data_IF_521102356319
#
_entry.id   IF_521102356319
#
_cell.length_a   1.000
_cell.length_b   1.000
_cell.length_c   1.000
_cell.angle_alpha   90.00
_cell.angle_beta   90.00
_cell.angle_gamma   90.00
#
_symmetry.space_group_name_H-M   'P 1'
#
loop_
_entity.id
_entity.type
_entity.pdbx_description
1 polymer ?
#
# COMPACT_ATOMS: atom_id res chain seq x y z
N UNK A 1 45.13 -1.27 -17.42
CA UNK A 1 43.28 -2.45 -17.48
C UNK A 1 43.47 -3.44 -16.37
N UNK A 2 42.47 -4.22 -15.99
CA UNK A 2 42.50 -5.61 -15.38
C UNK A 2 41.42 -5.85 -16.25
N UNK A 3 41.53 -7.48 -16.26
CA UNK A 3 40.97 -8.52 -17.20
C UNK A 3 39.28 -8.87 -16.34
N UNK A 4 38.58 -9.73 -16.99
CA UNK A 4 37.80 -9.41 -16.30
C UNK A 4 37.69 -10.58 -14.40
N UNK A 5 38.73 -11.35 -14.72
CA UNK A 5 38.72 -12.31 -13.82
C UNK A 5 39.61 -11.69 -12.76
N UNK A 6 40.55 -10.77 -13.22
CA UNK A 6 41.30 -9.43 -11.84
C UNK A 6 40.14 -8.63 -11.26
N UNK A 7 39.23 -7.93 -12.13
CA UNK A 7 38.51 -7.45 -11.76
C UNK A 7 37.10 -7.83 -11.18
N UNK A 8 36.92 -9.37 -11.40
CA UNK A 8 35.72 -10.17 -11.03
C UNK A 8 36.54 -10.46 -9.28
N UNK A 9 37.63 -10.44 -8.79
CA UNK A 9 38.42 -10.77 -7.74
C UNK A 9 38.49 -9.61 -6.65
N UNK A 10 38.89 -8.51 -7.45
CA UNK A 10 39.12 -7.70 -6.47
C UNK A 10 37.64 -6.86 -6.16
N UNK A 11 36.53 -7.11 -6.98
CA UNK A 11 35.03 -6.46 -6.79
C UNK A 11 34.11 -7.49 -5.81
N UNK A 12 34.90 -8.67 -5.79
CA UNK A 12 34.00 -9.53 -5.33
C UNK A 12 32.67 -10.04 -5.73
N UNK A 13 32.77 -10.06 -6.90
CA UNK A 13 31.56 -10.47 -7.75
C UNK A 13 32.26 -11.58 -8.92
N UNK A 14 30.92 -12.24 -9.10
CA UNK A 14 31.19 -13.59 -10.59
C UNK A 14 31.24 -12.62 -11.56
N UNK A 15 32.47 -13.37 -12.40
CA UNK A 15 32.58 -13.25 -13.87
C UNK A 15 31.37 -13.12 -14.49
N UNK A 16 30.36 -14.03 -14.22
CA UNK A 16 28.77 -14.17 -14.60
C UNK A 16 28.55 -12.86 -14.67
N UNK A 17 28.30 -12.39 -12.99
CA UNK A 17 27.71 -11.26 -13.16
C UNK A 17 28.08 -9.76 -13.45
N UNK A 18 29.22 -9.84 -13.49
CA UNK A 18 30.29 -8.89 -14.85
C UNK A 18 29.44 -9.31 -16.20
N UNK A 19 29.17 -9.97 -17.00
CA UNK A 19 28.75 -10.17 -18.21
C UNK A 19 27.18 -9.69 -18.38
N UNK A 20 26.54 -9.96 -17.04
CA UNK A 20 25.38 -9.41 -17.08
C UNK A 20 24.92 -7.84 -16.77
N UNK A 21 25.97 -7.50 -16.28
CA UNK A 21 26.02 -6.09 -16.33
C UNK A 21 26.15 -5.05 -17.10
N UNK A 22 27.26 -5.92 -18.08
CA UNK A 22 27.35 -5.38 -19.64
C UNK A 22 26.39 -5.77 -20.35
N UNK A 23 25.77 -6.37 -19.91
CA UNK A 23 24.26 -7.43 -21.18
C UNK A 23 23.36 -5.96 -20.55
N UNK A 24 23.20 -5.77 -19.79
CA UNK A 24 21.91 -4.77 -19.10
C UNK A 24 22.83 -3.56 -19.17
N UNK A 25 23.55 -2.59 -20.01
CA UNK A 25 24.09 -2.02 -19.54
C UNK A 25 24.27 -1.38 -17.96
N UNK A 26 25.07 -1.92 -17.17
CA UNK A 26 24.73 -0.88 -15.85
C UNK A 26 26.30 -1.14 -15.97
N UNK A 27 27.29 -1.78 -16.26
CA UNK A 27 28.63 -1.65 -16.24
C UNK A 27 29.04 -2.43 -17.01
N UNK A 28 29.79 -1.86 -18.18
CA UNK A 28 30.52 -2.12 -19.59
C UNK A 28 31.55 -2.29 -19.26
N UNK A 29 32.02 -3.00 -20.12
CA UNK A 29 33.91 -2.79 -20.10
C UNK A 29 34.37 -2.09 -20.55
N UNK A 30 35.10 -1.22 -20.33
CA UNK A 30 36.16 -0.57 -21.36
C UNK A 30 36.60 -0.91 -22.08
N UNK A 31 37.17 -1.98 -22.50
CA UNK A 31 37.24 -2.17 -23.92
C UNK A 31 37.15 -4.10 -24.00
N UNK A 32 36.53 -4.47 -25.22
CA UNK A 32 36.74 -5.73 -25.50
C UNK A 32 37.02 -5.99 -26.85
N UNK A 33 38.31 -7.69 -26.72
CA UNK A 33 39.15 -7.36 -27.68
C UNK A 33 38.44 -8.18 -28.81
N UNK A 34 38.67 -7.66 -30.02
CA UNK A 34 37.61 -8.45 -31.56
C UNK A 34 38.00 -9.77 -31.43
N UNK A 35 39.29 -10.12 -31.72
CA UNK A 35 39.80 -11.40 -31.72
C UNK A 35 39.24 -12.56 -31.00
N UNK A 36 39.01 -12.36 -29.15
CA UNK A 36 38.69 -13.46 -28.41
C UNK A 36 37.82 -13.43 -27.69
N UNK A 37 37.12 -12.17 -27.66
CA UNK A 37 35.88 -11.60 -26.87
C UNK A 37 36.42 -11.27 -25.16
N UNK A 38 37.49 -11.43 -24.98
CA UNK A 38 37.62 -11.18 -23.70
C UNK A 38 37.81 -9.67 -23.15
N UNK A 39 37.33 -9.54 -22.26
CA UNK A 39 36.49 -8.15 -21.34
C UNK A 39 37.39 -7.55 -20.77
N UNK A 40 38.15 -6.09 -20.50
CA UNK A 40 39.26 -5.35 -19.73
C UNK A 40 38.50 -4.23 -19.39
N UNK A 41 38.45 -4.05 -17.94
CA UNK A 41 38.10 -3.25 -17.28
C UNK A 41 39.57 -2.21 -16.64
N UNK A 42 38.70 -0.59 -16.50
CA UNK A 42 39.66 -0.01 -16.49
C UNK A 42 39.72 0.12 -14.91
N UNK A 43 41.04 1.08 -14.21
CA UNK A 43 40.98 0.87 -12.66
C UNK A 43 40.02 1.98 -12.17
N UNK A 44 39.45 2.52 -13.12
CA UNK A 44 38.43 4.02 -12.58
C UNK A 44 37.01 3.06 -12.21
N UNK A 45 36.57 2.33 -13.18
CA UNK A 45 35.74 1.26 -13.07
C UNK A 45 35.23 0.54 -12.20
N UNK A 46 36.76 0.55 -11.31
CA UNK A 46 36.26 0.05 -9.82
C UNK A 46 35.66 0.72 -8.96
N UNK A 47 35.76 2.25 -8.92
CA UNK A 47 35.00 3.05 -8.29
C UNK A 47 33.77 3.02 -7.80
N UNK A 48 33.55 2.65 -9.45
CA UNK A 48 32.02 2.60 -10.33
C UNK A 48 31.19 1.17 -9.43
N UNK A 49 32.00 0.32 -9.55
CA UNK A 49 31.47 -1.42 -9.14
C UNK A 49 31.67 -1.41 -7.49
N UNK A 50 32.66 -0.83 -6.76
CA UNK A 50 32.20 -0.11 -5.00
C UNK A 50 30.77 0.29 -5.07
N UNK A 51 30.46 1.09 -5.64
CA UNK A 51 29.23 2.31 -5.52
C UNK A 51 28.04 1.39 -6.13
N UNK A 52 28.44 1.09 -7.25
CA UNK A 52 27.22 -0.70 -7.70
C UNK A 52 27.00 -1.58 -6.32
N UNK A 53 27.66 -1.81 -6.17
CA UNK A 53 27.94 -2.96 -4.74
C UNK A 53 27.17 -2.33 -3.39
N UNK A 54 27.62 -1.25 -2.91
CA UNK A 54 27.32 -0.51 -2.22
C UNK A 54 25.97 -0.23 -1.83
N UNK A 55 24.87 0.44 -3.18
CA UNK A 55 23.90 -0.03 -3.22
C UNK A 55 23.50 -1.17 -3.23
N UNK A 56 23.15 -2.35 -3.69
CA UNK A 56 23.03 -3.61 -3.76
C UNK A 56 22.57 -3.96 -2.17
N UNK A 57 23.88 -3.49 -1.69
CA UNK A 57 24.25 -4.04 -0.06
C UNK A 57 22.84 -3.42 0.85
N UNK A 58 22.18 -2.25 0.18
CA UNK A 58 21.02 -1.74 0.69
C UNK A 58 19.52 -1.82 0.21
N UNK A 59 19.43 -3.27 -0.86
CA UNK A 59 18.49 -3.48 -1.13
C UNK A 59 18.23 -2.88 -2.35
N UNK A 60 18.60 -1.64 -3.39
CA UNK A 60 18.39 -1.22 -4.43
C UNK A 60 18.29 -2.39 -5.52
N UNK A 61 17.14 -2.31 -6.32
CA UNK A 61 17.02 -3.00 -7.80
C UNK A 61 18.24 -2.81 -8.96
N UNK A 62 18.49 -3.74 -9.47
CA UNK A 62 19.51 -3.15 -10.72
C UNK A 62 18.81 -2.30 -11.57
N UNK A 63 17.81 -1.83 -11.77
CA UNK A 63 17.09 -0.80 -12.34
C UNK A 63 17.20 0.66 -11.60
N UNK A 64 16.92 0.55 -10.59
CA UNK A 64 17.30 1.60 -9.41
C UNK A 64 18.84 2.38 -9.62
N UNK A 65 19.18 0.95 -9.53
CA UNK A 65 20.40 1.83 -9.80
C UNK A 65 21.30 2.44 -10.63
N UNK A 66 20.77 1.46 -11.96
CA UNK A 66 20.97 2.34 -13.03
C UNK A 66 20.83 3.35 -13.11
N UNK A 67 19.36 3.82 -12.81
CA UNK A 67 18.79 5.56 -12.96
C UNK A 67 19.58 6.00 -11.82
N UNK A 68 20.40 5.87 -10.91
CA UNK A 68 21.10 6.49 -9.97
C UNK A 68 22.17 6.99 -10.66
N UNK A 69 23.16 5.96 -11.61
CA UNK A 69 23.93 5.75 -12.32
C UNK A 69 23.86 7.12 -13.26
N UNK A 70 22.89 7.21 -13.81
CA UNK A 70 22.62 7.77 -15.04
C UNK A 70 22.36 9.62 -15.06
N UNK A 71 21.97 10.08 -13.39
CA UNK A 71 22.27 11.38 -12.53
C UNK A 71 23.62 12.05 -13.02
N UNK A 72 22.95 13.24 -13.66
CA UNK A 72 24.26 14.45 -13.82
C UNK A 72 24.81 14.66 -12.54
N UNK A 73 26.23 15.01 -12.97
CA UNK A 73 27.59 15.40 -11.31
C UNK A 73 27.09 16.14 -10.24
N UNK A 74 26.42 16.92 -11.32
CA UNK A 74 25.62 18.41 -10.30
C UNK A 74 24.73 18.23 -9.58
N UNK A 75 24.15 17.51 -9.80
CA UNK A 75 23.07 16.84 -8.54
C UNK A 75 23.46 15.74 -8.21
N UNK A 76 24.23 14.85 -8.57
CA UNK A 76 23.80 13.48 -7.74
C UNK A 76 24.37 13.56 -6.62
N UNK A 77 24.82 14.18 -5.30
CA UNK A 77 25.09 13.99 -3.85
C UNK A 77 23.75 14.29 -3.45
N UNK A 78 22.53 15.38 -4.14
CA UNK A 78 21.47 15.75 -3.60
C UNK A 78 20.54 14.69 -3.71
N UNK A 79 20.46 14.44 -5.16
CA UNK A 79 19.33 13.34 -5.23
C UNK A 79 19.70 12.03 -5.18
N UNK A 80 21.44 11.91 -4.53
CA UNK A 80 21.20 10.14 -3.89
C UNK A 80 20.95 10.44 -2.81
N UNK A 81 21.59 11.46 -1.65
CA UNK A 81 20.91 12.06 -0.54
C UNK A 81 19.14 11.67 -0.41
N UNK A 82 18.24 11.85 -1.39
CA UNK A 82 17.14 11.79 -1.32
C UNK A 82 16.46 10.42 -1.57
N UNK A 83 16.80 9.60 -2.50
CA UNK A 83 16.82 8.58 -2.92
C UNK A 83 17.07 7.12 -1.62
N UNK A 84 18.14 7.79 -0.51
CA UNK A 84 18.48 6.94 0.33
C UNK A 84 17.96 7.01 1.71
N UNK A 85 17.24 8.50 1.45
CA UNK A 85 16.07 8.58 2.72
C UNK A 85 14.95 8.08 1.98
N UNK A 86 14.73 7.97 1.19
CA UNK A 86 13.01 7.28 0.54
C UNK A 86 13.45 5.42 0.89
N UNK A 87 14.53 5.22 0.38
CA UNK A 87 14.75 3.70 0.90
C UNK A 87 15.08 3.62 2.68
N UNK A 88 15.32 4.31 3.71
CA UNK A 88 15.30 4.23 4.51
C UNK A 88 13.90 4.58 4.65
N UNK A 89 13.09 5.13 4.41
CA UNK A 89 11.93 4.96 4.77
C UNK A 89 11.02 3.34 4.52
N UNK A 90 11.52 2.43 3.40
CA UNK A 90 10.83 1.80 2.42
C UNK A 90 10.97 0.56 3.79
N UNK A 91 12.44 0.81 4.01
CA UNK A 91 13.05 -0.39 5.27
C UNK A 91 12.05 -0.30 5.97
N UNK A 92 11.67 1.21 7.05
CA UNK A 92 11.33 1.44 8.08
C UNK A 92 9.77 0.92 8.45
N UNK A 93 8.87 1.05 7.03
CA UNK A 93 7.65 0.82 6.80
C UNK A 93 7.50 -1.00 7.17
N UNK A 94 8.80 -1.61 6.05
CA UNK A 94 8.79 -3.28 6.13
C UNK A 94 9.39 -3.96 7.72
N UNK A 95 9.78 -2.98 8.18
CA UNK A 95 10.25 -3.44 9.58
C UNK A 95 8.86 -3.26 10.82
N UNK A 96 8.35 -2.46 10.22
CA UNK A 96 6.73 -2.23 11.69
C UNK A 96 5.91 -2.94 10.73
N UNK A 97 5.73 -3.44 9.21
CA UNK A 97 5.16 -5.05 9.40
C UNK A 97 5.11 -5.88 9.75
N UNK A 98 6.89 -6.03 10.14
CA UNK A 98 7.32 -7.67 10.93
C UNK A 98 7.22 -7.77 11.60
N UNK A 99 7.44 -6.61 12.70
CA UNK A 99 6.86 -6.47 14.03
C UNK A 99 5.55 -6.74 14.26
N UNK A 100 4.50 -6.20 13.68
CA UNK A 100 3.62 -6.02 13.99
C UNK A 100 3.06 -7.49 13.55
N UNK A 101 3.73 -8.43 12.53
CA UNK A 101 3.10 -9.52 12.23
C UNK A 101 3.95 -10.87 13.57
N UNK A 102 5.07 -10.40 14.04
CA UNK A 102 5.37 -11.22 15.16
C UNK A 102 4.87 -10.75 16.35
N UNK A 103 4.32 -10.20 16.32
CA UNK A 103 3.16 -9.48 17.48
C UNK A 103 2.24 -10.56 17.26
N UNK A 104 1.49 -10.61 15.94
CA UNK A 104 0.72 -11.30 16.33
C UNK A 104 0.61 -12.63 16.33
N UNK A 105 1.48 -13.49 15.97
CA UNK A 105 2.06 -14.83 15.91
C UNK A 105 2.36 -14.73 17.62
N UNK A 106 3.00 -14.13 18.06
CA UNK A 106 3.22 -13.96 19.30
C UNK A 106 1.74 -13.99 20.52
N UNK A 107 0.90 -13.37 20.12
CA UNK A 107 -0.37 -13.51 20.35
C UNK A 107 -1.44 -14.57 20.49
N UNK A 108 -1.33 -15.49 19.13
CA UNK A 108 -1.68 -16.77 18.45
C UNK A 108 -1.07 -17.23 19.49
N UNK A 109 0.15 -17.68 19.62
CA UNK A 109 0.60 -18.70 20.04
C UNK A 109 0.22 -18.76 21.73
N UNK A 110 0.33 -17.46 22.50
CA UNK A 110 -0.09 -17.66 23.69
C UNK A 110 -1.65 -17.80 23.95
N UNK A 111 -2.69 -17.78 22.72
CA UNK A 111 -3.57 -18.05 23.28
C UNK A 111 -4.25 -20.22 22.29
N UNK A 112 -3.07 -20.21 21.39
CA UNK A 112 -3.13 -21.72 21.43
C UNK A 112 -2.15 -22.22 22.76
N UNK A 113 -2.03 -21.64 23.30
CA UNK A 113 -1.12 -22.09 24.62
C UNK A 113 -2.13 -22.78 26.09
N UNK A 114 -3.12 -21.79 26.04
CA UNK A 114 -4.42 -21.66 27.20
C UNK A 114 -5.83 -22.54 26.40
N UNK A 115 -5.43 -23.29 25.47
CA UNK A 115 -6.45 -24.04 24.33
C UNK A 115 -7.44 -23.35 23.60
N UNK A 116 -7.14 -21.89 23.27
CA UNK A 116 -7.98 -21.04 22.58
C UNK A 116 -7.66 -21.19 21.35
N UNK A 117 -8.77 -21.69 20.61
CA UNK A 117 -7.99 -21.85 18.75
C UNK A 117 -8.09 -20.47 17.96
N UNK A 118 -7.34 -21.18 17.34
CA UNK A 118 -6.81 -19.14 16.88
C UNK A 118 -7.71 -18.62 15.95
N UNK A 119 -8.84 -19.08 15.42
CA UNK A 119 -9.61 -18.64 15.10
C UNK A 119 -10.97 -17.74 15.66
N UNK A 120 -10.77 -18.34 17.10
CA UNK A 120 -11.35 -17.60 18.25
C UNK A 120 -11.24 -15.87 18.30
N UNK A 121 -10.09 -15.04 17.45
CA UNK A 121 -10.11 -14.05 17.31
C UNK A 121 -11.30 -12.76 16.41
N UNK A 122 -12.15 -13.83 15.89
CA UNK A 122 -13.10 -13.68 14.92
C UNK A 122 -14.49 -12.98 15.99
N UNK A 123 -14.16 -13.71 17.35
CA UNK A 123 -15.60 -13.56 18.34
C UNK A 123 -15.44 -12.10 19.00
N UNK A 124 -14.36 -11.56 19.15
CA UNK A 124 -13.88 -10.24 19.60
C UNK A 124 -14.51 -9.44 18.81
N UNK A 125 -14.78 -9.59 17.13
CA UNK A 125 -15.23 -8.36 16.32
C UNK A 125 -16.74 -8.13 16.73
N UNK A 126 -16.52 -7.13 17.05
CA UNK A 126 -18.40 -6.70 17.74
C UNK A 126 -19.01 -6.09 16.85
N UNK A 127 -20.40 -6.12 15.95
CA UNK A 127 -20.93 -5.93 15.40
C UNK A 127 -21.86 -5.26 15.98
N UNK A 128 -22.61 -4.04 15.73
CA UNK A 128 -23.70 -3.00 16.02
C UNK A 128 -24.56 -2.67 14.92
N UNK A 129 -25.92 -2.35 15.38
CA UNK A 129 -26.86 -1.52 14.48
C UNK A 129 -26.97 -0.68 14.88
N UNK A 130 -26.15 0.46 13.71
CA UNK A 130 -26.21 1.87 13.99
C UNK A 130 -27.15 2.37 12.60
N UNK A 131 -28.23 3.92 12.99
CA UNK A 131 -28.91 4.43 12.21
C UNK A 131 -28.24 5.35 11.52
N UNK A 132 -27.77 5.81 10.17
CA UNK A 132 -26.98 7.06 9.37
C UNK A 132 -27.29 7.40 8.80
N UNK A 133 -27.34 9.45 9.19
CA UNK A 133 -28.14 10.37 8.62
C UNK A 133 -27.51 10.13 7.04
N UNK A 134 -28.93 10.76 6.15
CA UNK A 134 -27.91 11.17 4.77
C UNK A 134 -27.18 12.36 4.48
N UNK A 135 -25.98 11.75 3.53
CA UNK A 135 -25.21 13.04 4.06
C UNK A 135 -24.84 13.04 2.15
N UNK A 136 -24.09 14.92 2.32
CA UNK A 136 -23.42 14.87 0.70
C UNK A 136 -22.09 14.85 1.04
N UNK A 137 -21.95 13.76 -0.20
CA UNK A 137 -20.47 13.46 -0.40
C UNK A 137 -20.00 14.04 -2.09
N UNK A 138 -18.82 14.91 -1.51
CA UNK A 138 -17.89 14.47 -2.87
C UNK A 138 -17.22 13.76 -3.39
N UNK A 139 -17.43 13.32 -4.09
CA UNK A 139 -16.90 12.21 -4.83
C UNK A 139 -15.93 11.75 -6.09
N UNK A 140 -15.59 10.96 -6.10
CA UNK A 140 -14.75 10.24 -7.33
C UNK A 140 -14.85 8.83 -7.63
N UNK A 141 -15.38 8.54 -8.76
CA UNK A 141 -15.40 6.91 -9.23
C UNK A 141 -14.36 6.53 -9.87
N UNK A 142 -13.88 5.25 -9.35
CA UNK A 142 -12.63 4.52 -10.17
C UNK A 142 -12.78 3.21 -10.25
N UNK A 143 -12.11 2.78 -11.27
CA UNK A 143 -11.70 1.27 -11.54
C UNK A 143 -10.15 1.51 -10.75
N UNK A 144 -9.83 0.49 -9.93
CA UNK A 144 -9.15 0.17 -9.19
C UNK A 144 -7.97 -0.95 -9.21
N UNK A 145 -7.23 -1.51 -9.86
CA UNK A 145 -6.34 -2.72 -9.95
C UNK A 145 -6.17 -2.93 -8.10
N UNK A 146 -6.35 -4.37 -7.64
CA UNK A 146 -5.44 -4.63 -6.91
C UNK A 146 -4.10 -4.33 -6.47
N UNK A 147 -3.41 -4.04 -6.87
CA UNK A 147 -2.19 -3.24 -6.78
C UNK A 147 -2.49 -1.78 -6.58
N UNK A 148 -3.07 -1.35 -7.27
CA UNK A 148 -2.99 -0.10 -7.31
C UNK A 148 -3.58 0.97 -5.67
N UNK A 149 -4.13 -0.05 -4.89
CA UNK A 149 -5.08 0.74 -4.04
C UNK A 149 -4.49 1.38 -3.27
N UNK A 150 -3.13 0.96 -2.44
CA UNK A 150 -2.60 2.32 -1.81
C UNK A 150 -2.00 3.71 -2.51
N UNK A 151 -1.82 3.57 -3.78
CA UNK A 151 -1.71 4.92 -4.53
C UNK A 151 -2.89 4.97 -5.02
N UNK A 152 -3.94 4.69 -5.38
CA UNK A 152 -5.61 5.11 -5.23
C UNK A 152 -6.01 6.26 -4.37
N UNK A 153 -5.49 5.45 -2.84
CA UNK A 153 -6.30 6.46 -1.77
C UNK A 153 -5.17 7.56 -1.13
N UNK A 154 -4.28 7.64 -1.74
CA UNK A 154 -3.34 9.14 -1.54
C UNK A 154 -3.73 9.99 -2.65
N UNK A 155 -3.38 9.11 -4.08
CA UNK A 155 -3.62 10.24 -4.89
C UNK A 155 -5.41 10.60 -5.34
N UNK A 156 -6.71 10.35 -4.98
CA UNK A 156 -7.79 10.57 -5.02
C UNK A 156 -8.34 11.40 -3.91
N UNK A 157 -8.00 10.94 -2.60
CA UNK A 157 -8.51 11.71 -1.55
C UNK A 157 -6.98 12.88 -1.71
N UNK A 158 -6.47 13.08 -2.42
CA UNK A 158 -5.14 14.46 -2.36
C UNK A 158 -6.24 15.58 -3.52
N UNK A 159 -6.42 14.99 -4.13
CA UNK A 159 -7.68 15.49 -5.32
C UNK A 159 -8.95 16.27 -4.29
N UNK A 160 -9.24 15.32 -4.19
CA UNK A 160 -10.98 15.73 -3.61
C UNK A 160 -10.38 16.88 -2.30
N UNK A 161 -9.32 16.63 -1.45
CA UNK A 161 -8.84 17.89 -0.31
C UNK A 161 -8.65 18.96 -0.84
N UNK A 162 -7.55 18.99 -2.13
CA UNK A 162 -7.40 20.17 -2.68
C UNK A 162 -8.33 21.03 -3.83
N UNK A 163 -9.75 20.20 -3.91
CA UNK A 163 -10.68 20.44 -4.35
C UNK A 163 -11.70 21.56 -3.30
N UNK A 164 -11.52 20.54 -2.24
CA UNK A 164 -12.42 21.29 -1.05
C UNK A 164 -11.67 22.70 -0.39
N UNK A 165 -10.02 22.53 -0.72
CA UNK A 165 -9.34 24.03 -0.47
C UNK A 165 -9.49 25.19 -1.34
N UNK A 166 -10.01 24.36 -2.60
CA UNK A 166 -9.71 25.68 -3.41
C UNK A 166 -11.40 26.39 -3.70
N UNK A 167 -12.43 25.70 -3.46
CA UNK A 167 -13.68 25.85 -3.64
C UNK A 167 -13.82 26.65 -2.15
N UNK A 168 -13.39 26.02 -1.05
CA UNK A 168 -13.76 26.47 0.16
C UNK A 168 -15.00 26.28 0.51
N UNK A 169 -15.17 24.23 0.41
CA UNK A 169 -16.05 23.75 0.69
C UNK A 169 -15.99 23.41 2.79
N UNK A 170 -17.27 23.41 2.79
CA UNK A 170 -16.97 23.11 4.51
C UNK A 170 -17.07 21.28 4.62
N UNK A 171 -16.08 20.80 5.28
CA UNK A 171 -15.28 19.84 5.90
C UNK A 171 -16.16 18.64 7.13
N UNK A 172 -17.46 18.39 6.66
CA UNK A 172 -18.08 17.90 7.83
C UNK A 172 -18.07 16.48 8.59
N UNK A 173 -16.87 15.59 8.00
CA UNK A 173 -16.52 14.22 8.47
C UNK A 173 -14.88 14.19 7.89
N UNK A 174 -15.10 12.58 8.40
CA UNK A 174 -13.58 11.72 7.54
C UNK A 174 -13.79 10.94 6.00
N UNK A 175 -12.11 10.90 5.60
CA UNK A 175 -12.49 10.19 3.78
C UNK A 175 -13.79 8.71 4.13
N UNK A 176 -14.18 7.99 2.81
CA UNK A 176 -14.71 7.28 2.89
C UNK A 176 -14.23 6.55 1.55
N UNK A 177 -14.63 5.20 1.40
CA UNK A 177 -14.51 4.28 0.54
C UNK A 177 -15.87 3.67 0.74
N UNK A 178 -16.34 3.70 -1.06
CA UNK A 178 -18.06 2.65 -1.36
C UNK A 178 -17.48 2.19 -2.20
N UNK A 179 -17.56 0.54 -2.19
CA UNK A 179 -17.55 -0.87 -2.52
C UNK A 179 -18.67 -1.02 -4.00
N UNK A 180 -18.65 -0.65 -4.93
CA UNK A 180 -19.95 -1.02 -6.07
C UNK A 180 -19.80 -2.25 -6.74
N UNK A 181 -18.57 -2.95 -6.69
CA UNK A 181 -18.04 -4.05 -7.40
C UNK A 181 -18.86 -5.61 -6.70
N UNK A 182 -19.26 -6.38 -7.76
CA UNK A 182 -20.36 -7.50 -6.96
C UNK A 182 -19.50 -8.45 -6.56
N UNK A 183 -18.77 -8.84 -7.33
CA UNK A 183 -16.90 -9.86 -6.87
C UNK A 183 -16.11 -9.43 -7.32
N UNK A 184 -14.75 -9.58 -6.49
CA UNK A 184 -13.32 -9.48 -6.32
C UNK A 184 -12.60 -9.56 -7.94
N UNK A 185 -12.59 -8.67 -8.31
CA UNK A 185 -11.53 -8.47 -9.60
C UNK A 185 -10.44 -7.93 -9.52
N UNK A 186 -8.80 -8.58 -9.49
CA UNK A 186 -7.93 -7.92 -9.61
C UNK A 186 -7.29 -7.17 -10.20
N UNK A 187 -7.83 -7.10 -11.19
CA UNK A 187 -7.72 -5.96 -12.88
C UNK A 187 -8.35 -4.73 -12.53
N UNK A 188 -9.02 -4.52 -11.34
CA UNK A 188 -10.05 -3.82 -11.07
C UNK A 188 -11.73 -3.88 -10.50
N UNK A 189 -11.31 -2.81 -9.59
CA UNK A 189 -12.46 -2.94 -8.81
C UNK A 189 -13.21 -1.67 -8.71
N UNK A 190 -14.33 -1.31 -8.17
CA UNK A 190 -14.83 -0.32 -8.89
C UNK A 190 -15.69 0.56 -7.61
N UNK A 191 -14.57 1.57 -6.73
CA UNK A 191 -14.53 1.87 -6.03
C UNK A 191 -15.04 3.19 -5.99
N UNK A 192 -15.30 4.03 -5.26
CA UNK A 192 -15.92 5.63 -5.11
C UNK A 192 -14.91 6.05 -3.64
N UNK A 193 -13.95 7.11 -4.24
CA UNK A 193 -13.51 7.68 -3.14
C UNK A 193 -14.01 9.32 -2.79
N UNK A 194 -14.56 9.33 -1.52
CA UNK A 194 -15.84 10.36 -0.95
C UNK A 194 -15.29 11.02 0.17
N UNK A 195 -15.51 12.08 0.87
CA UNK A 195 -15.28 12.91 1.69
C UNK A 195 -16.99 13.40 1.84
N UNK A 196 -17.49 13.73 3.09
CA UNK A 196 -18.85 14.43 3.50
C UNK A 196 -18.45 15.25 3.82
N UNK A 197 -19.00 16.56 2.79
CA UNK A 197 -18.97 17.71 2.97
C UNK A 197 -20.47 18.36 3.14
N UNK A 198 -20.93 20.19 3.42
CA UNK A 198 -21.82 20.44 3.64
C UNK A 198 -22.61 20.65 2.48
N UNK A 199 -21.80 21.58 1.40
CA UNK A 199 -22.42 21.90 0.63
C UNK A 199 -22.66 21.19 -0.98
N UNK A 200 -23.43 21.31 -1.94
CA UNK A 200 -23.98 20.90 -2.52
C UNK A 200 -23.74 21.22 -4.49
N UNK A 201 -22.58 21.04 -4.38
CA UNK A 201 -21.73 21.36 -5.95
C UNK A 201 -21.98 20.27 -6.72
N UNK A 202 -20.97 20.56 -8.20
CA UNK A 202 -21.02 19.26 -8.96
C UNK A 202 -20.33 18.84 -8.53
N UNK A 203 -20.49 17.08 -8.89
CA UNK A 203 -20.10 16.04 -8.52
C UNK A 203 -20.39 15.85 -7.07
N UNK A 204 -20.76 16.19 -5.97
CA UNK A 204 -21.73 16.10 -5.01
C UNK A 204 -23.21 15.04 -5.37
N UNK A 205 -23.20 14.13 -4.63
CA UNK A 205 -24.45 13.52 -4.47
C UNK A 205 -24.73 13.01 -2.98
N UNK A 206 -26.16 12.92 -2.43
CA UNK A 206 -26.30 12.32 -1.05
C UNK A 206 -25.69 10.99 -0.91
N UNK A 207 -25.33 10.63 -0.19
CA UNK A 207 -24.92 9.32 0.09
C UNK A 207 -26.67 9.17 1.24
N UNK A 208 -27.29 8.14 0.69
CA UNK A 208 -28.51 7.77 1.40
C UNK A 208 -28.27 7.34 2.94
N UNK A 209 -28.66 7.82 4.02
CA UNK A 209 -28.98 7.19 5.60
C UNK A 209 -29.43 5.90 5.67
N UNK A 210 -29.79 5.55 6.57
CA UNK A 210 -30.69 3.91 6.92
C UNK A 210 -30.12 3.48 7.80
N UNK A 211 -30.80 1.95 8.20
CA UNK A 211 -30.02 1.72 9.33
C UNK A 211 -28.78 0.46 8.44
N UNK A 212 -27.60 0.73 9.71
CA UNK A 212 -26.38 -0.04 9.06
C UNK A 212 -25.92 -1.30 9.88
N UNK A 213 -25.62 -2.49 9.72
CA UNK A 213 -24.30 -2.95 10.63
C UNK A 213 -23.20 -2.68 10.57
N UNK A 214 -22.93 -2.06 11.51
CA UNK A 214 -21.23 -1.32 11.72
C UNK A 214 -20.80 -2.72 12.81
N UNK A 215 -18.94 -2.18 11.78
CA UNK A 215 -17.70 -2.92 12.78
C UNK A 215 -17.21 -1.90 13.16
N UNK A 216 -15.95 -1.77 13.57
CA UNK A 216 -14.70 -1.14 13.67
C UNK A 216 -13.68 -2.32 13.71
N UNK A 217 -12.91 -1.63 12.67
CA UNK A 217 -11.40 -1.97 12.90
C UNK A 217 -10.58 -1.19 13.71
N UNK A 218 -9.38 -1.73 14.61
CA UNK A 218 -8.05 -1.16 15.33
C UNK A 218 -6.79 -2.37 14.51
N UNK A 219 -6.47 -1.36 13.46
CA UNK A 219 -5.25 -2.26 12.97
C UNK A 219 -5.16 -1.79 11.68
N UNK A 220 -4.58 -3.22 11.12
CA UNK A 220 -4.05 -2.78 9.61
C UNK A 220 -5.18 -3.12 8.95
N UNK A 221 -5.23 -2.53 7.13
CA UNK A 221 -6.55 -2.60 6.63
C UNK A 221 -6.07 -4.43 6.08
N UNK A 222 -5.40 -5.21 6.55
CA UNK A 222 -5.24 -7.00 6.43
C UNK A 222 -6.35 -7.62 7.06
N UNK A 223 -6.60 -6.35 8.15
CA UNK A 223 -7.80 -7.27 9.14
C UNK A 223 -9.26 -6.82 8.75
N UNK A 224 -9.46 -6.18 7.80
CA UNK A 224 -11.17 -5.42 7.19
C UNK A 224 -11.40 -6.49 6.26
N UNK A 225 -10.58 -7.94 5.75
CA UNK A 225 -11.45 -9.22 5.40
C UNK A 225 -12.39 -10.11 6.12
N UNK A 226 -11.59 -10.14 7.72
CA UNK A 226 -12.25 -10.67 8.77
C UNK A 226 -13.31 -10.09 9.49
N UNK A 227 -13.29 -8.88 9.47
CA UNK A 227 -14.73 -8.05 9.58
C UNK A 227 -15.88 -7.88 8.90
N UNK A 228 -15.39 -7.92 7.39
CA UNK A 228 -15.75 -8.09 6.11
C UNK A 228 -16.93 -9.43 6.39
N UNK A 229 -16.32 -10.86 6.55
CA UNK A 229 -16.65 -12.30 7.05
C UNK A 229 -17.65 -12.16 7.92
N UNK A 230 -17.40 -11.27 9.44
CA UNK A 230 -17.75 -11.48 10.48
C UNK A 230 -19.46 -10.28 10.37
N UNK A 231 -19.34 -9.37 9.23
CA UNK A 231 -20.23 -8.55 8.94
C UNK A 231 -21.37 -9.60 8.29
N UNK A 232 -20.83 -10.15 7.47
CA UNK A 232 -21.72 -11.04 6.04
C UNK A 232 -22.42 -12.37 7.18
N UNK A 233 -21.64 -12.41 8.14
CA UNK A 233 -21.92 -13.89 9.16
C UNK A 233 -23.32 -13.13 9.50
N UNK A 234 -23.04 -12.23 10.46
CA UNK A 234 -24.35 -11.31 11.40
C UNK A 234 -25.52 -11.08 10.63
N UNK A 235 -25.01 -10.31 9.51
CA UNK A 235 -26.43 -9.96 9.07
C UNK A 235 -27.20 -11.26 8.05
N UNK A 236 -26.29 -12.45 8.31
CA UNK A 236 -27.24 -13.61 8.15
C UNK A 236 -27.80 -14.29 8.90
N UNK A 237 -27.21 -14.52 9.73
CA UNK A 237 -27.81 -15.17 10.94
C UNK A 237 -29.17 -13.69 11.85
N UNK A 238 -28.88 -12.51 12.14
CA UNK A 238 -29.94 -11.75 12.50
C UNK A 238 -30.85 -11.15 11.40
N UNK A 239 -30.95 -11.95 10.27
CA UNK A 239 -32.13 -12.16 9.70
C UNK A 239 -32.18 -10.82 8.82
N UNK A 240 -31.11 -10.21 8.49
CA UNK A 240 -31.10 -9.28 7.62
C UNK A 240 -30.85 -9.17 5.75
N UNK A 241 -30.58 -8.27 5.46
CA UNK A 241 -30.07 -7.85 3.62
C UNK A 241 -29.70 -7.08 3.46
N UNK A 242 -28.71 -6.72 2.80
CA UNK A 242 -28.04 -5.70 2.25
C UNK A 242 -29.01 -4.95 1.44
N UNK A 243 -29.03 -3.19 1.63
CA UNK A 243 -29.41 -2.56 0.23
C UNK A 243 -28.86 -1.82 -0.63
N UNK A 244 -27.49 -1.51 -0.12
CA UNK A 244 -26.56 -0.73 -0.71
C UNK A 244 -25.12 -0.95 -0.86
N UNK A 245 -24.33 -0.77 -1.33
CA UNK A 245 -23.03 -1.18 -1.43
C UNK A 245 -22.28 -0.58 -0.17
N UNK A 246 -21.66 -1.94 1.07
CA UNK A 246 -20.69 -1.76 1.81
C UNK A 246 -20.21 0.13 1.58
N UNK A 247 -19.65 0.34 3.27
CA UNK A 247 -18.63 1.35 2.64
C UNK A 247 -17.80 1.34 3.98
N UNK A 248 -16.60 1.90 3.74
CA UNK A 248 -15.69 2.33 5.17
C UNK A 248 -15.28 3.75 5.32
N UNK A 249 -15.41 3.86 6.44
CA UNK A 249 -14.68 5.28 7.01
C UNK A 249 -13.82 5.28 7.74
N UNK A 250 -12.65 6.20 7.22
CA UNK A 250 -11.39 6.14 7.97
C UNK A 250 -11.34 7.32 9.00
N UNK A 251 -11.33 6.95 10.41
CA UNK A 251 -11.44 7.79 11.23
C UNK A 251 -9.59 8.35 11.22
N UNK A 252 -9.35 7.54 11.34
CA UNK A 252 -7.68 8.36 11.20
C UNK A 252 -6.99 8.01 9.84
N UNK A 253 -6.79 9.24 9.34
CA UNK A 253 -5.94 9.49 8.28
C UNK A 253 -5.26 8.59 7.67
N UNK A 254 -5.40 7.75 6.70
CA UNK A 254 -4.35 6.86 6.41
C UNK A 254 -2.99 7.44 5.81
N UNK A 255 -3.24 8.68 5.34
CA UNK A 255 -1.46 9.02 5.22
C UNK A 255 -0.98 9.62 6.09
N UNK A 256 -1.23 9.41 7.60
CA UNK A 256 -1.19 10.23 8.83
C UNK A 256 -0.56 9.03 9.53
N UNK A 257 -1.51 7.65 9.98
CA UNK A 257 -0.99 6.64 10.46
C UNK A 257 0.17 5.74 10.57
N UNK A 258 1.33 6.39 10.80
CA UNK A 258 2.50 5.73 11.03
C UNK A 258 2.73 4.30 11.49
N UNK A 259 2.22 3.94 12.48
CA UNK A 259 1.75 2.47 13.13
C UNK A 259 0.36 2.13 13.09
N UNK A 260 0.61 0.82 12.78
CA UNK A 260 -1.19 0.45 12.41
C UNK A 260 -2.03 0.04 13.07
N UNK A 261 -1.81 0.16 14.70
CA UNK A 261 -2.46 0.51 15.86
C UNK A 261 -3.10 1.34 15.38
N UNK A 262 -3.14 2.44 15.64
CA UNK A 262 -3.72 3.83 15.47
C UNK A 262 -4.43 4.10 13.88
N UNK A 263 -4.56 3.18 13.35
CA UNK A 263 -5.42 2.95 12.17
C UNK A 263 -6.63 2.43 12.98
N UNK A 264 -7.94 3.52 13.25
CA UNK A 264 -9.28 3.00 13.13
C UNK A 264 -9.74 3.08 11.92
N UNK A 265 -10.87 2.18 11.05
CA UNK A 265 -11.90 1.91 9.99
C UNK A 265 -13.04 1.77 10.69
N UNK A 266 -13.83 2.55 10.31
CA UNK A 266 -15.00 1.99 10.35
C UNK A 266 -15.81 1.27 9.00
N UNK A 267 -16.27 0.42 9.11
CA UNK A 267 -17.26 -0.49 7.99
C UNK A 267 -18.46 -0.95 8.25
N UNK A 268 -19.51 -0.23 7.01
CA UNK A 268 -20.88 -0.24 7.22
C UNK A 268 -21.17 -1.21 6.51
N UNK A 269 -21.84 -1.65 6.59
CA UNK A 269 -23.32 -2.66 5.75
C UNK A 269 -24.44 -2.13 6.05
N UNK A 270 -24.71 -1.52 4.80
CA UNK A 270 -26.61 -1.04 4.90
C UNK A 270 -27.77 -1.74 4.42
N UNK A 271 -28.54 -2.30 5.45
CA UNK A 271 -29.16 -3.44 5.52
C UNK A 271 -30.82 -2.54 6.14
N UNK A 272 -31.26 -4.15 5.26
CA UNK A 272 -32.93 -4.06 6.38
C UNK A 272 -33.11 -5.20 6.71
N UNK A 273 -33.95 -5.03 7.92
CA UNK A 273 -34.66 -6.60 8.22
C UNK A 273 -35.32 -8.05 7.12
N UNK A 274 -35.50 -8.96 7.24
CA UNK A 274 -36.30 -9.81 6.16
C UNK A 274 -37.30 -9.53 6.76
N UNK A 275 -38.40 -9.30 5.57
CA UNK A 275 -39.57 -9.76 5.99
C UNK A 275 -40.04 -11.15 6.00
N UNK A 276 -40.71 -11.80 7.20
CA UNK A 276 -41.12 -12.72 7.71
C UNK A 276 -42.31 -13.23 6.16
N UNK A 277 -41.93 -13.78 5.69
CA UNK A 277 -42.87 -14.70 4.90
C UNK A 277 -43.73 -15.33 5.14
#
# INVERSE_FOLDING_TARGET
MLSIGEFSKICGVSTKTLRYYDEIGLLNPDEIIPENGYRYYSISQLKKMLFINRLKSYHFTLEEIKAILALEEDQLEEKLCSVLHRKIRDIQEKLNAFEYTQQQMSNDISNLVKGIPIMSYLDHIEVQLVETKPMNILYMRQMISGDDYALGYGKYFSRLYERIATEQLTLLGTPMTIYHSPEYNPTGNDIEFAINIEEIVKETRVLPGGLCAKSVVHGSYSDLTSVYAKLREWVENEGYTLVNSPYEVYVTDPNQAIIPEDIVTEVYFPVKKRCKT
#
